data_IF_613586637633
#
_entry.id   IF_613586637633
#
_cell.length_a   1.000
_cell.length_b   1.000
_cell.length_c   1.000
_cell.angle_alpha   90.00
_cell.angle_beta   90.00
_cell.angle_gamma   90.00
#
_symmetry.space_group_name_H-M   'P 1'
#
loop_
_entity.id
_entity.type
_entity.pdbx_description
1 polymer ?
#
# COMPACT_ATOMS: atom_id res chain seq x y z
N UNK A 1 3.55 -12.58 -16.67
CA UNK A 1 2.96 -11.25 -16.34
C UNK A 1 1.57 -11.56 -16.04
N UNK A 2 0.99 -11.50 -17.21
CA UNK A 2 -0.87 -11.90 -16.88
C UNK A 2 -1.12 -12.92 -15.72
N UNK A 3 -0.69 -13.98 -15.77
CA UNK A 3 -0.65 -14.80 -14.05
C UNK A 3 -0.40 -14.07 -13.02
N UNK A 4 0.52 -13.49 -12.41
CA UNK A 4 0.99 -12.33 -11.16
C UNK A 4 -0.28 -11.69 -10.86
N UNK A 5 -0.80 -10.77 -12.41
CA UNK A 5 -1.88 -9.78 -12.01
C UNK A 5 -3.23 -10.63 -11.61
N UNK A 6 -3.18 -11.70 -12.37
CA UNK A 6 -4.77 -12.56 -11.70
C UNK A 6 -4.74 -13.42 -10.79
N UNK A 7 -3.11 -13.70 -10.02
CA UNK A 7 -3.23 -13.97 -8.46
C UNK A 7 -3.15 -12.98 -7.14
N UNK A 8 -2.58 -11.82 -7.94
CA UNK A 8 -2.88 -10.62 -7.02
C UNK A 8 -4.48 -10.14 -6.32
N UNK A 9 -5.47 -10.23 -7.90
CA UNK A 9 -6.21 -9.80 -7.99
C UNK A 9 -7.30 -10.82 -7.16
N UNK A 10 -6.88 -12.18 -7.35
CA UNK A 10 -7.59 -13.19 -6.42
C UNK A 10 -7.38 -12.90 -5.03
N UNK A 11 -5.82 -12.83 -4.59
CA UNK A 11 -5.68 -12.68 -3.17
C UNK A 11 -6.34 -11.00 -2.92
N UNK A 12 -6.68 -10.29 -3.28
CA UNK A 12 -7.22 -9.23 -2.79
C UNK A 12 -8.69 -9.72 -2.48
N UNK A 13 -9.63 -10.40 -3.05
CA UNK A 13 -10.46 -10.90 -2.86
C UNK A 13 -11.00 -11.76 -2.20
N UNK A 14 -9.58 -12.36 -1.48
CA UNK A 14 -9.48 -13.07 -0.60
C UNK A 14 -9.25 -12.40 1.00
N UNK A 15 -8.60 -11.07 0.71
CA UNK A 15 -8.25 -10.35 1.80
C UNK A 15 -9.99 -10.14 2.24
N UNK A 16 -10.45 -9.30 1.04
CA UNK A 16 -12.45 -8.89 1.40
C UNK A 16 -12.57 -9.43 2.35
N UNK A 17 -12.67 -10.83 1.95
CA UNK A 17 -13.52 -12.19 2.79
C UNK A 17 -12.77 -12.67 3.74
N UNK A 18 -11.44 -11.67 4.59
CA UNK A 18 -10.73 -12.75 5.59
C UNK A 18 -10.16 -13.76 5.26
N UNK A 19 -9.95 -14.53 4.06
CA UNK A 19 -8.85 -15.21 4.39
C UNK A 19 -7.84 -15.44 3.96
N UNK A 20 -7.18 -15.25 4.91
CA UNK A 20 -5.87 -14.48 5.17
C UNK A 20 -4.51 -14.79 4.61
N UNK A 21 -4.73 -16.63 5.36
CA UNK A 21 -3.87 -17.32 4.90
C UNK A 21 -3.65 -17.88 3.38
N UNK A 22 -4.77 -18.26 2.88
CA UNK A 22 -5.23 -18.36 1.42
C UNK A 22 -4.58 -17.49 0.93
N UNK A 23 -4.93 -15.71 1.02
CA UNK A 23 -4.22 -14.56 0.39
C UNK A 23 -2.73 -14.73 0.39
N UNK A 24 -2.23 -14.99 1.84
CA UNK A 24 -0.35 -15.02 1.92
C UNK A 24 -0.63 -16.14 0.88
N UNK A 25 -0.86 -17.43 0.49
CA UNK A 25 -0.50 -18.42 -0.29
C UNK A 25 -0.22 -17.88 -1.49
N UNK A 26 -1.95 -17.20 -2.29
CA UNK A 26 -1.74 -16.84 -3.28
C UNK A 26 -0.41 -15.59 -3.68
N UNK A 27 -0.25 -14.40 -2.77
CA UNK A 27 0.11 -13.93 -2.78
C UNK A 27 1.78 -14.18 -3.25
N UNK A 28 2.08 -15.30 -2.61
CA UNK A 28 3.49 -16.06 -2.55
C UNK A 28 3.37 -16.58 -4.15
N UNK A 29 2.48 -17.26 -4.44
CA UNK A 29 2.69 -17.45 -5.99
C UNK A 29 2.13 -16.20 -7.17
N UNK A 30 1.60 -15.20 -6.84
CA UNK A 30 2.19 -14.18 -7.85
C UNK A 30 3.65 -13.68 -7.67
N UNK A 31 3.96 -13.40 -6.50
CA UNK A 31 5.78 -13.00 -6.49
C UNK A 31 6.56 -13.63 -6.86
N UNK A 32 6.22 -15.49 -7.04
CA UNK A 32 7.00 -16.17 -7.63
C UNK A 32 6.89 -16.10 -9.53
N UNK A 33 5.58 -15.99 -9.70
CA UNK A 33 5.06 -15.82 -10.93
C UNK A 33 5.78 -14.18 -11.92
N UNK A 34 5.39 -13.38 -10.63
CA UNK A 34 6.48 -12.03 -11.24
C UNK A 34 7.87 -12.13 -12.02
N UNK A 35 8.81 -13.02 -10.94
CA UNK A 35 10.20 -13.06 -11.23
C UNK A 35 10.48 -13.78 -12.04
N UNK A 36 9.49 -14.96 -12.53
CA UNK A 36 10.00 -15.96 -13.93
C UNK A 36 9.98 -15.48 -15.08
N UNK A 37 9.25 -13.84 -15.28
CA UNK A 37 9.47 -13.04 -16.70
C UNK A 37 10.55 -12.77 -16.39
N UNK A 38 11.10 -11.94 -15.32
CA UNK A 38 12.38 -11.69 -15.87
C UNK A 38 13.30 -12.06 -16.06
N UNK A 39 13.79 -13.40 -15.97
CA UNK A 39 14.78 -14.36 -16.63
C UNK A 39 14.69 -14.37 -17.47
N UNK A 40 13.65 -14.40 -18.52
CA UNK A 40 13.56 -14.70 -20.12
C UNK A 40 13.85 -13.62 -21.07
N UNK A 41 13.39 -12.27 -20.74
CA UNK A 41 14.17 -11.20 -21.34
C UNK A 41 15.50 -10.54 -21.37
N UNK A 42 16.20 -11.04 -20.61
CA UNK A 42 17.72 -10.80 -20.75
C UNK A 42 18.60 -11.41 -21.86
N UNK A 43 17.72 -12.39 -22.28
CA UNK A 43 18.96 -13.26 -23.12
C UNK A 43 18.42 -13.13 -24.76
N UNK A 44 17.41 -11.95 -24.93
CA UNK A 44 17.13 -11.86 -26.28
C UNK A 44 17.67 -10.24 -26.66
N UNK A 45 17.89 -9.40 -26.22
CA UNK A 45 17.51 -7.90 -26.57
C UNK A 45 19.60 -7.25 -26.72
N UNK A 46 20.00 -7.96 -27.94
CA UNK A 46 21.04 -6.95 -28.36
C UNK A 46 20.46 -6.29 -30.04
N UNK A 47 20.38 -5.04 -29.72
CA UNK A 47 20.31 -4.24 -30.79
C UNK A 47 18.83 -3.55 -30.92
N UNK A 48 18.23 -2.57 -30.00
CA UNK A 48 17.92 -1.36 -31.02
C UNK A 48 18.04 -0.33 -30.48
N UNK A 49 18.25 0.89 -31.56
CA UNK A 49 18.14 2.67 -30.67
C UNK A 49 17.01 2.82 -31.67
N UNK A 50 16.41 3.62 -30.16
CA UNK A 50 15.12 4.56 -31.00
C UNK A 50 14.98 5.85 -29.82
N UNK A 51 15.06 7.02 -30.32
CA UNK A 51 14.68 8.41 -29.89
C UNK A 51 13.50 8.61 -29.63
N UNK A 52 12.38 8.36 -28.36
CA UNK A 52 11.36 8.45 -27.85
C UNK A 52 11.42 9.98 -27.42
N UNK A 53 9.99 11.07 -28.36
CA UNK A 53 9.87 11.80 -27.84
C UNK A 53 8.48 11.81 -26.39
N UNK A 54 8.65 13.16 -25.90
CA UNK A 54 7.80 13.29 -24.44
C UNK A 54 6.89 13.15 -24.56
N UNK A 55 6.06 12.43 -24.44
CA UNK A 55 4.62 11.84 -24.79
C UNK A 55 3.82 12.27 -23.18
N UNK A 56 2.66 13.12 -23.25
CA UNK A 56 1.99 14.02 -22.15
C UNK A 56 1.42 12.09 -21.34
N UNK A 57 1.69 12.23 -19.80
CA UNK A 57 1.66 11.28 -19.15
C UNK A 57 0.20 10.97 -18.89
N UNK A 58 -0.12 9.54 -19.20
CA UNK A 58 -1.51 9.20 -19.17
C UNK A 58 -2.00 9.11 -17.61
N UNK A 59 -2.99 10.19 -16.74
CA UNK A 59 -3.21 10.23 -15.83
C UNK A 59 -3.73 8.71 -15.19
N UNK A 60 -3.26 7.96 -13.65
CA UNK A 60 -3.22 7.12 -13.21
C UNK A 60 -5.00 6.62 -12.94
N UNK A 61 -5.34 5.56 -13.68
CA UNK A 61 -6.17 4.41 -13.50
C UNK A 61 -5.62 3.00 -13.09
N UNK A 62 -4.48 2.56 -12.93
CA UNK A 62 -4.00 1.54 -13.08
C UNK A 62 -4.55 0.61 -12.11
N UNK A 63 -4.27 1.33 -10.73
CA UNK A 63 -5.18 0.76 -9.24
C UNK A 63 -6.97 0.96 -9.49
N UNK A 64 -7.17 0.08 -8.70
CA UNK A 64 -9.00 0.45 -8.59
C UNK A 64 -9.06 -0.39 -7.23
N UNK A 65 -10.20 0.60 -6.10
CA UNK A 65 -10.54 -0.07 -4.70
C UNK A 65 -12.41 -0.43 -4.65
N UNK A 66 -12.60 -1.71 -3.77
CA UNK A 66 -13.65 -2.13 -4.75
C UNK A 66 -14.91 -1.68 -3.86
N UNK A 67 -15.07 0.13 -3.80
CA UNK A 67 -16.05 0.53 -3.34
C UNK A 67 -17.48 0.07 -2.50
N UNK A 68 -17.33 -0.90 -1.68
CA UNK A 68 -17.11 -1.39 -0.24
C UNK A 68 -17.02 -0.70 1.21
N UNK A 69 -17.63 0.41 1.27
CA UNK A 69 -17.14 0.81 2.37
C UNK A 69 -17.91 -0.20 3.62
N UNK A 70 -16.63 -0.83 4.50
CA UNK A 70 -17.01 -1.53 5.62
C UNK A 70 -17.43 -0.46 6.67
N UNK A 71 -18.72 -0.46 6.83
CA UNK A 71 -19.22 0.30 8.00
C UNK A 71 -18.31 0.44 9.45
N UNK A 72 -17.09 1.37 9.36
CA UNK A 72 -16.02 1.65 10.45
C UNK A 72 -16.90 1.55 11.95
N UNK A 73 -16.36 0.55 12.74
CA UNK A 73 -17.43 0.44 13.62
C UNK A 73 -17.17 1.41 14.39
N UNK A 74 -18.56 1.85 15.05
CA UNK A 74 -19.06 2.81 15.47
C UNK A 74 -18.47 3.99 16.74
N UNK A 75 -17.57 3.46 17.13
CA UNK A 75 -16.74 3.90 18.11
C UNK A 75 -15.46 4.26 18.24
N UNK A 76 -15.14 5.07 17.88
CA UNK A 76 -13.73 5.94 17.63
C UNK A 76 -12.39 5.03 17.29
N UNK A 77 -12.60 4.39 16.22
CA UNK A 77 -11.58 3.83 16.06
C UNK A 77 -11.15 4.64 14.55
N UNK A 78 -10.05 4.64 15.23
CA UNK A 78 -8.76 5.47 14.68
C UNK A 78 -9.04 5.00 12.77
N UNK A 79 -8.75 6.34 12.01
CA UNK A 79 -9.30 5.60 10.14
C UNK A 79 -7.98 4.19 10.02
N UNK A 80 -8.05 3.57 9.46
CA UNK A 80 -7.44 2.44 8.88
C UNK A 80 -7.65 2.14 7.70
N UNK A 81 -6.36 2.27 6.32
CA UNK A 81 -6.78 2.19 5.40
C UNK A 81 -6.88 0.45 5.44
N UNK A 82 -7.93 -0.20 4.77
CA UNK A 82 -8.18 -1.90 5.26
C UNK A 82 -8.21 -2.18 3.58
N UNK A 83 -7.85 -1.75 2.90
CA UNK A 83 -9.06 -2.22 1.53
C UNK A 83 -7.48 -2.48 0.09
N UNK A 84 -7.90 -4.24 -0.06
CA UNK A 84 -6.52 -4.45 -0.80
C UNK A 84 -6.83 -3.55 -2.50
N UNK A 85 -5.58 -3.46 -2.97
CA UNK A 85 -4.89 -3.02 -4.18
C UNK A 85 -5.57 -4.07 -5.64
N UNK A 86 -6.22 -3.39 -6.82
CA UNK A 86 -6.77 -4.36 -7.75
C UNK A 86 -5.40 -4.12 -8.84
N UNK A 87 -4.63 -4.47 -9.52
CA UNK A 87 -4.23 -4.11 -10.69
C UNK A 87 -5.66 -4.51 -11.76
N UNK A 88 -5.38 -3.00 -12.80
CA UNK A 88 -6.49 -3.80 -13.64
C UNK A 88 -5.43 -3.70 -15.12
N UNK A 89 -4.60 -3.04 -15.33
CA UNK A 89 -3.69 -2.75 -16.30
C UNK A 89 -2.36 -2.01 -15.63
N UNK A 90 -0.89 -2.79 -16.39
CA UNK A 90 0.23 -2.38 -16.03
C UNK A 90 0.53 -1.09 -17.07
N UNK A 91 1.55 -0.70 -16.07
CA UNK A 91 2.38 0.50 -17.03
C UNK A 91 3.63 -0.46 -18.14
N UNK A 92 3.63 0.28 -19.20
CA UNK A 92 4.47 -0.35 -20.45
C UNK A 92 5.90 -0.36 -19.86
N UNK A 93 6.59 0.57 -19.23
CA UNK A 93 7.66 0.77 -18.58
C UNK A 93 8.18 -0.20 -17.28
N UNK A 94 7.27 0.05 -16.50
CA UNK A 94 7.59 0.05 -14.73
C UNK A 94 6.45 -1.51 -14.60
N UNK A 95 5.99 -2.11 -15.54
CA UNK A 95 5.18 -3.33 -15.26
C UNK A 95 5.31 -4.51 -13.89
N UNK A 96 6.42 -4.96 -13.88
CA UNK A 96 7.02 -5.09 -13.03
C UNK A 96 7.28 -5.10 -10.99
N UNK A 97 7.93 -3.60 -11.60
CA UNK A 97 8.06 -3.14 -10.12
C UNK A 97 6.86 -2.77 -9.86
N UNK A 98 6.05 -1.78 -10.71
CA UNK A 98 4.78 -1.42 -9.90
C UNK A 98 3.83 -2.83 -9.40
N UNK A 99 4.07 -4.07 -10.25
CA UNK A 99 3.29 -5.24 -9.84
C UNK A 99 3.71 -5.88 -8.55
N UNK A 100 4.61 -5.81 -8.33
CA UNK A 100 5.69 -5.99 -6.95
C UNK A 100 5.47 -5.15 -6.04
N UNK A 101 5.17 -4.28 -6.59
CA UNK A 101 5.05 -2.92 -5.04
C UNK A 101 3.70 -3.15 -4.80
N UNK A 102 2.63 -3.58 -5.48
CA UNK A 102 1.37 -4.14 -5.10
C UNK A 102 1.21 -4.68 -4.40
N UNK A 103 1.42 -5.86 -4.80
CA UNK A 103 1.75 -7.59 -4.12
C UNK A 103 1.99 -7.35 -2.83
N UNK A 104 3.43 -6.39 -2.48
CA UNK A 104 4.16 -6.29 -0.89
C UNK A 104 2.56 -5.28 -0.21
N UNK A 105 2.64 -4.34 -0.71
CA UNK A 105 1.15 -3.79 -0.35
C UNK A 105 -0.11 -4.36 0.03
N UNK A 106 -0.39 -5.37 -0.31
CA UNK A 106 -1.36 -6.33 -0.41
C UNK A 106 -0.88 -7.38 0.74
N UNK A 107 0.26 -8.05 0.66
CA UNK A 107 1.07 -8.51 2.15
C UNK A 107 0.90 -7.70 2.73
N UNK A 108 1.62 -6.79 3.38
CA UNK A 108 1.31 -6.25 4.51
C UNK A 108 0.04 -5.79 5.34
N UNK A 109 -0.84 -5.37 4.25
CA UNK A 109 -2.26 -5.33 4.77
C UNK A 109 -2.84 -6.75 5.22
N UNK A 110 -2.48 -7.91 4.44
CA UNK A 110 -2.94 -9.11 4.98
C UNK A 110 -2.68 -9.36 6.31
N UNK A 111 -1.00 -9.14 6.37
CA UNK A 111 -0.56 -9.31 8.27
C UNK A 111 -1.17 -8.20 8.58
N UNK A 112 -1.52 -7.08 8.46
CA UNK A 112 -2.41 -6.16 9.47
C UNK A 112 -3.06 -6.55 9.89
N UNK A 113 -4.44 -6.85 9.07
CA UNK A 113 -5.95 -7.37 9.39
C UNK A 113 -5.77 -8.75 9.90
N UNK A 114 -4.49 -9.64 9.70
CA UNK A 114 -4.47 -10.47 10.66
C UNK A 114 -4.13 -10.26 12.08
N UNK A 115 -3.36 -9.73 11.98
CA UNK A 115 -2.85 -8.70 13.48
C UNK A 115 -4.27 -8.57 14.80
N UNK A 116 -5.18 -7.77 13.46
CA UNK A 116 -6.02 -7.05 14.40
C UNK A 116 -7.46 -8.34 15.32
N UNK A 117 -7.38 -9.42 14.32
CA UNK A 117 -8.35 -10.30 14.71
C UNK A 117 -7.48 -11.71 15.55
N UNK A 118 -5.82 -11.49 15.96
CA UNK A 118 -5.48 -12.27 16.75
C UNK A 118 -5.78 -12.46 17.55
N UNK A 119 -6.74 -13.43 18.58
CA UNK A 119 -6.80 -13.45 20.24
C UNK A 119 -5.34 -13.22 20.85
N UNK A 120 -4.69 -14.14 20.15
CA UNK A 120 -3.16 -14.23 21.47
C UNK A 120 -2.48 -12.93 20.89
N UNK A 121 -1.95 -12.62 21.75
CA UNK A 121 -0.61 -11.62 21.58
C UNK A 121 0.47 -11.96 21.06
N UNK A 122 1.14 -13.14 20.66
CA UNK A 122 2.17 -13.45 20.36
C UNK A 122 1.85 -13.28 19.23
N UNK A 123 0.67 -13.85 18.49
CA UNK A 123 0.64 -14.15 16.98
C UNK A 123 -0.10 -12.48 16.52
N UNK A 124 -0.35 -11.94 17.44
CA UNK A 124 -0.78 -10.33 17.03
C UNK A 124 0.63 -9.22 16.74
N UNK A 125 1.51 -9.57 17.85
CA UNK A 125 2.49 -9.21 17.89
C UNK A 125 3.36 -9.43 16.31
N UNK A 126 3.72 -10.66 16.11
CA UNK A 126 4.53 -11.26 15.09
C UNK A 126 3.92 -10.67 13.56
N UNK A 127 2.40 -10.78 13.64
CA UNK A 127 1.81 -10.21 12.21
C UNK A 127 1.80 -8.85 12.28
N UNK A 128 1.61 -7.64 13.23
CA UNK A 128 2.46 -6.58 13.24
C UNK A 128 4.14 -6.40 13.02
N UNK A 129 4.74 -6.91 13.55
CA UNK A 129 6.23 -7.04 12.86
C UNK A 129 6.60 -7.44 11.49
N UNK A 130 5.54 -8.25 11.02
CA UNK A 130 5.99 -8.34 9.30
C UNK A 130 5.08 -7.63 8.60
N UNK A 131 3.83 -7.07 9.08
CA UNK A 131 3.44 -5.63 8.52
C UNK A 131 3.79 -4.85 8.47
N UNK A 132 4.58 -4.12 9.25
CA UNK A 132 5.72 -3.37 9.08
C UNK A 132 6.74 -3.05 8.39
N UNK A 133 7.66 -4.40 9.25
CA UNK A 133 8.69 -4.61 7.96
C UNK A 133 8.38 -4.64 6.55
N UNK A 134 7.39 -5.30 5.88
CA UNK A 134 6.68 -4.93 4.29
C UNK A 134 6.17 -3.63 4.05
N UNK A 135 5.80 -2.93 5.31
CA UNK A 135 5.21 -1.58 4.60
C UNK A 135 6.82 -0.55 4.87
N UNK A 136 7.31 -0.74 5.58
CA UNK A 136 9.06 -0.19 5.53
C UNK A 136 9.86 -0.45 4.23
N UNK A 137 9.93 -1.60 3.44
CA UNK A 137 10.63 -1.97 2.39
C UNK A 137 10.04 -1.23 1.41
N UNK A 138 8.29 -1.21 1.09
CA UNK A 138 8.08 -0.18 -0.23
C UNK A 138 8.12 0.67 0.15
N UNK A 139 8.76 1.67 1.13
CA UNK A 139 9.12 3.30 1.10
C UNK A 139 10.67 2.77 1.04
N UNK A 140 11.29 2.11 1.04
CA UNK A 140 12.76 1.96 0.54
C UNK A 140 12.59 1.60 -0.43
N UNK A 141 11.82 0.91 -1.40
CA UNK A 141 11.96 0.54 -2.86
C UNK A 141 11.85 2.12 -3.67
N UNK A 142 12.69 2.39 -4.69
CA UNK A 142 13.52 3.63 -5.22
C UNK A 142 12.46 3.43 -6.45
N UNK A 143 11.41 4.44 -6.33
CA UNK A 143 10.51 4.85 -7.55
C UNK A 143 11.48 5.55 -8.10
N UNK A 144 11.16 5.54 -9.51
CA UNK A 144 12.04 5.87 -10.41
C UNK A 144 10.92 7.19 -10.69
N UNK A 145 11.62 8.40 -11.32
CA UNK A 145 10.62 9.65 -11.36
C UNK A 145 9.54 9.56 -12.55
N UNK A 146 9.61 8.46 -13.19
CA UNK A 146 8.82 8.14 -14.11
C UNK A 146 7.28 7.62 -13.42
N UNK A 147 7.61 7.14 -12.64
CA UNK A 147 6.82 6.12 -11.49
C UNK A 147 5.94 6.88 -10.33
N UNK A 148 4.38 7.26 -10.12
CA UNK A 148 4.07 8.05 -9.57
C UNK A 148 2.89 7.12 -9.18
N UNK A 149 3.12 6.12 -8.03
CA UNK A 149 2.24 6.28 -7.15
C UNK A 149 0.98 7.51 -6.72
N UNK A 150 0.25 6.82 -6.66
CA UNK A 150 -1.04 7.86 -6.28
C UNK A 150 -0.79 8.27 -5.00
N UNK A 151 -1.04 9.84 -4.64
CA UNK A 151 -0.45 9.90 -3.18
C UNK A 151 -1.79 9.31 -2.41
N UNK A 152 -2.53 8.65 -2.51
CA UNK A 152 -3.83 8.01 -1.69
C UNK A 152 -3.14 6.92 -1.15
N UNK A 153 -2.28 5.85 -2.04
CA UNK A 153 -1.54 4.58 -1.11
C UNK A 153 -0.05 5.02 -0.30
N UNK A 154 0.59 6.00 -1.19
CA UNK A 154 1.91 5.97 -0.35
C UNK A 154 1.28 6.87 1.11
N UNK A 155 -0.09 7.65 1.68
CA UNK A 155 -1.00 8.12 2.54
C UNK A 155 -1.21 6.70 3.16
N UNK A 156 -1.98 5.73 2.55
CA UNK A 156 -2.40 4.34 3.32
C UNK A 156 -1.00 3.79 3.59
N UNK A 157 0.17 3.71 3.35
CA UNK A 157 1.13 3.32 4.00
C UNK A 157 1.22 3.67 5.15
N UNK A 158 1.66 5.00 4.95
CA UNK A 158 2.07 5.89 6.09
C UNK A 158 1.23 5.73 7.37
N UNK A 159 -0.22 5.84 7.29
CA UNK A 159 -1.14 6.00 8.11
C UNK A 159 -1.12 4.51 8.70
N UNK A 160 -0.38 3.63 8.09
CA UNK A 160 -1.11 2.24 8.40
C UNK A 160 0.13 1.76 9.25
N UNK A 161 1.35 1.88 8.74
CA UNK A 161 2.62 2.56 9.50
C UNK A 161 2.46 2.65 11.02
N UNK A 162 1.98 4.53 11.21
CA UNK A 162 1.72 4.72 12.51
C UNK A 162 1.11 4.12 13.56
N UNK A 163 -0.09 3.81 12.95
CA UNK A 163 -1.07 2.67 13.91
C UNK A 163 -0.51 1.17 13.99
N UNK A 164 0.38 1.02 13.29
CA UNK A 164 1.78 -0.71 13.95
C UNK A 164 2.44 0.02 14.79
N UNK A 165 3.25 1.16 14.55
CA UNK A 165 4.05 1.66 15.44
C UNK A 165 3.15 1.45 17.19
N UNK A 166 1.96 2.60 17.00
CA UNK A 166 0.86 2.64 18.33
C UNK A 166 0.69 1.69 19.07
N UNK A 167 0.13 0.44 17.86
CA UNK A 167 0.13 -0.88 18.76
C UNK A 167 1.50 -1.34 19.46
N UNK A 168 2.30 -1.09 18.83
CA UNK A 168 3.85 -1.66 19.33
C UNK A 168 4.21 -1.09 20.47
N UNK A 169 3.56 -0.14 20.85
CA UNK A 169 3.88 0.74 22.03
C UNK A 169 5.34 1.87 21.63
N UNK A 170 5.20 2.07 20.27
CA UNK A 170 6.26 2.75 19.81
C UNK A 170 5.57 4.46 19.69
N UNK A 171 5.62 5.62 20.09
CA UNK A 171 5.03 6.45 20.10
C UNK A 171 5.82 7.68 19.26
N UNK A 172 7.11 7.29 19.17
CA UNK A 172 8.15 8.44 18.77
C UNK A 172 8.00 7.96 17.21
N UNK A 173 8.13 6.75 16.91
CA UNK A 173 8.11 6.64 15.62
C UNK A 173 6.27 6.42 14.67
N UNK A 174 5.62 6.43 15.60
CA UNK A 174 4.26 6.38 15.13
C UNK A 174 3.94 7.98 15.46
N UNK A 175 4.40 8.92 15.74
CA UNK A 175 4.53 10.32 15.63
C UNK A 175 5.36 10.94 14.48
N UNK A 176 6.10 10.00 14.41
CA UNK A 176 7.42 10.89 13.25
C UNK A 176 6.33 10.57 11.49
N UNK A 177 5.91 9.15 11.36
CA UNK A 177 4.89 8.88 10.72
C UNK A 177 3.73 9.53 10.32
N UNK A 178 3.06 10.29 11.50
CA UNK A 178 1.71 11.02 12.00
C UNK A 178 2.01 12.38 10.99
N UNK A 179 3.47 13.08 11.28
CA UNK A 179 3.62 14.48 11.15
C UNK A 179 4.02 14.44 9.45
N UNK A 180 4.67 13.38 8.54
CA UNK A 180 5.29 13.00 7.80
C UNK A 180 3.54 12.81 7.02
N UNK A 181 2.47 12.28 7.43
CA UNK A 181 1.36 12.29 6.64
C UNK A 181 0.64 13.41 6.74
N UNK A 182 0.57 14.31 8.38
CA UNK A 182 0.10 15.95 7.79
C UNK A 182 1.13 16.49 6.95
N UNK A 183 2.44 16.33 6.64
CA UNK A 183 2.87 17.35 6.08
C UNK A 183 3.19 16.99 4.03
N UNK A 184 2.19 15.73 3.75
CA UNK A 184 1.60 15.31 2.60
C UNK A 184 0.13 15.35 2.26
N UNK A 185 -0.79 15.63 3.35
CA UNK A 185 -1.65 16.42 3.22
C UNK A 185 -1.88 17.62 3.19
N UNK A 186 -1.30 18.30 3.98
CA UNK A 186 -1.16 19.54 2.79
C UNK A 186 -0.24 20.62 1.90
N UNK A 187 0.49 19.41 1.56
CA UNK A 187 0.89 19.92 -0.15
C UNK A 187 0.07 19.16 -0.63
N UNK A 188 -0.70 18.17 -0.85
CA UNK A 188 -1.97 17.87 -1.27
C UNK A 188 -2.95 19.16 -1.82
N UNK A 189 -3.00 19.38 -0.51
CA UNK A 189 -4.43 20.61 -0.39
C UNK A 189 -3.87 21.86 -1.29
N UNK A 190 -2.63 22.36 -0.96
CA UNK A 190 -1.92 23.25 -1.89
C UNK A 190 -1.79 23.51 -3.42
N UNK A 191 -2.04 22.02 -3.78
CA UNK A 191 -1.74 21.27 -4.95
C UNK A 191 -3.53 21.59 -5.53
N UNK A 192 -4.19 22.04 -4.76
CA UNK A 192 -6.02 21.32 -5.02
C UNK A 192 -5.90 20.12 -5.22
N UNK A 193 -5.24 18.94 -5.06
CA UNK A 193 -5.57 17.83 -5.18
C UNK A 193 -6.69 16.91 -4.30
N UNK A 194 -7.17 17.68 -2.98
CA UNK A 194 -7.14 16.99 -1.88
C UNK A 194 -8.73 16.12 -2.32
N UNK A 195 -9.59 16.70 -3.47
CA UNK A 195 -10.95 15.90 -3.85
C UNK A 195 -10.75 14.68 -4.05
N UNK A 196 -9.51 14.39 -5.12
CA UNK A 196 -8.89 13.36 -5.76
C UNK A 196 -8.15 11.93 -4.41
N UNK A 197 -8.01 12.36 -4.08
CA UNK A 197 -7.74 11.58 -2.59
C UNK A 197 -8.70 10.79 -2.17
N UNK A 198 -9.11 9.58 -2.17
CA UNK A 198 -10.60 8.55 -1.48
C UNK A 198 -9.75 8.22 -0.04
N UNK A 199 -10.90 8.62 0.66
CA UNK A 199 -10.72 8.87 2.11
C UNK A 199 -9.59 9.88 2.84
N UNK A 200 -9.44 11.11 2.12
CA UNK A 200 -8.47 11.83 2.49
C UNK A 200 -9.24 12.27 3.73
N UNK A 201 -10.38 12.64 4.26
CA UNK A 201 -10.95 12.98 5.88
C UNK A 201 -10.19 12.07 6.66
N UNK A 202 -10.20 11.14 6.50
CA UNK A 202 -9.68 9.81 7.35
C UNK A 202 -8.26 9.88 7.38
N UNK A 203 -7.73 9.97 6.81
CA UNK A 203 -5.86 10.23 6.82
C UNK A 203 -6.09 11.75 7.70
N UNK A 204 -6.55 13.08 7.43
CA UNK A 204 -6.68 14.40 7.94
C UNK A 204 -6.66 14.00 9.56
N UNK A 205 -7.86 13.21 9.83
CA UNK A 205 -8.79 13.30 11.48
C UNK A 205 -7.14 12.60 11.98
N UNK A 206 -6.57 11.15 11.60
CA UNK A 206 -5.91 10.33 11.83
C UNK A 206 -4.46 11.10 12.34
N UNK A 207 -4.28 12.33 11.14
CA UNK A 207 -3.06 12.88 11.44
C UNK A 207 -2.88 13.68 12.59
N UNK A 208 -3.86 14.40 12.47
CA UNK A 208 -4.26 15.80 13.67
C UNK A 208 -4.69 15.14 15.18
N UNK A 209 -5.09 13.82 15.61
CA UNK A 209 -5.54 13.65 16.28
C UNK A 209 -4.42 13.03 16.67
N UNK A 210 -3.07 12.44 16.64
CA UNK A 210 -1.67 12.29 17.06
C UNK A 210 -0.65 13.70 17.12
N UNK A 211 -1.09 14.04 16.18
CA UNK A 211 -0.36 15.32 16.73
C UNK A 211 -0.89 16.10 17.17
N UNK A 212 -1.72 16.07 18.22
CA UNK A 212 -2.08 17.29 18.77
C UNK A 212 -2.17 16.32 20.47
N UNK A 213 -2.61 15.15 20.53
CA UNK A 213 -2.62 14.40 21.73
C UNK A 213 -1.89 14.21 22.10
N UNK A 214 -0.10 14.48 22.00
CA UNK A 214 1.44 14.69 22.31
C UNK A 214 1.39 15.97 23.20
N UNK A 215 0.36 16.91 23.61
CA UNK A 215 0.34 17.99 23.81
C UNK A 215 -0.09 17.57 25.13
N UNK A 216 -0.80 16.56 25.76
CA UNK A 216 -1.85 16.54 27.03
C UNK A 216 -1.41 15.22 27.84
N UNK A 217 -0.48 14.52 27.58
CA UNK A 217 0.51 13.76 28.23
C UNK A 217 2.20 13.97 29.06
#
# INVERSE_FOLDING_TARGET
>A
MQSAIYLNNRASSLIEKNCFEKAIETLNQALHAGQKVQTKDEWSSSSLSSSSKFSRRPSGKYLSTSNKRRKELDNQEVFMYSRPLYVSHLPQTEGNRFLSWVIIFNFALCHHLMALRAADYKDKHENLLEALKLYEALVALPMEDTFQIETTYFMAMINNSAQIYQMLHRPRQAKQHSDQMLSLLMATIQEGKADTVDGFDGFLLNATQRSLGAVAA
#
